data_IF_035073062479
#
_entry.id   IF_035073062479
#
_cell.length_a   1.000
_cell.length_b   1.000
_cell.length_c   1.000
_cell.angle_alpha   90.00
_cell.angle_beta   90.00
_cell.angle_gamma   90.00
#
_symmetry.space_group_name_H-M   'P 1'
#
loop_
_entity.id
_entity.type
_entity.pdbx_description
1 polymer ?
#
# COMPACT_ATOMS: atom_id res chain seq x y z
N UNK A 1 -48.20 -15.06 3.45
CA UNK A 1 -48.22 -14.56 2.11
C UNK A 1 -48.02 -13.18 1.65
N UNK A 2 -48.92 -12.45 2.45
CA UNK A 2 -48.77 -10.79 1.97
C UNK A 2 -47.90 -10.41 2.55
N UNK A 3 -47.32 -10.52 4.23
CA UNK A 3 -46.13 -10.21 4.74
C UNK A 3 -44.53 -10.57 3.69
N UNK A 4 -44.61 -11.87 3.47
CA UNK A 4 -43.33 -11.79 3.08
C UNK A 4 -43.33 -11.48 1.31
N UNK A 5 -44.16 -10.93 0.85
CA UNK A 5 -43.96 -10.56 -0.25
C UNK A 5 -43.87 -8.86 -0.18
N UNK A 6 -44.40 -8.49 0.95
CA UNK A 6 -43.64 -6.66 1.17
C UNK A 6 -42.05 -6.70 1.76
N UNK A 7 -42.10 -8.24 2.06
CA UNK A 7 -40.64 -8.16 2.40
C UNK A 7 -39.94 -7.99 1.33
N UNK A 8 -39.93 -8.85 0.30
CA UNK A 8 -39.33 -9.14 -0.70
C UNK A 8 -39.44 -8.14 -1.46
N UNK A 9 -40.58 -7.10 -1.51
CA UNK A 9 -40.45 -5.72 -2.47
C UNK A 9 -39.20 -5.17 -1.80
N UNK A 10 -39.36 -5.10 -0.62
CA UNK A 10 -38.30 -3.89 0.51
C UNK A 10 -37.08 -4.42 0.41
N UNK A 11 -36.89 -5.47 -0.10
CA UNK A 11 -35.41 -6.00 -0.21
C UNK A 11 -34.83 -5.56 -1.47
N UNK A 12 -35.77 -5.75 -2.53
CA UNK A 12 -35.42 -5.34 -4.30
C UNK A 12 -35.30 -3.87 -4.19
N UNK A 13 -35.82 -3.25 -3.35
CA UNK A 13 -36.02 -1.53 -3.42
C UNK A 13 -34.79 -1.43 -2.54
N UNK A 14 -34.11 -1.90 -1.57
CA UNK A 14 -32.78 -1.78 -1.19
C UNK A 14 -31.67 -2.18 -1.56
N UNK A 15 -31.66 -3.13 -2.01
CA UNK A 15 -30.51 -3.72 -2.88
C UNK A 15 -29.44 -2.87 -3.80
N UNK A 16 -30.14 -1.83 -4.78
CA UNK A 16 -29.18 -0.92 -5.34
C UNK A 16 -27.96 -0.01 -4.42
N UNK A 17 -29.24 0.05 -3.00
CA UNK A 17 -28.47 1.26 -2.32
C UNK A 17 -27.54 0.01 -1.48
N UNK A 18 -27.94 -1.05 -1.25
CA UNK A 18 -26.75 -2.08 -0.71
C UNK A 18 -25.77 -2.09 -1.22
N UNK A 19 -25.30 -2.11 -2.80
CA UNK A 19 -24.50 -2.29 -3.65
C UNK A 19 -23.46 -1.19 -3.49
N UNK A 20 -23.87 -0.04 -3.25
CA UNK A 20 -23.42 1.34 -3.58
C UNK A 20 -22.64 1.34 -1.79
N UNK A 21 -22.95 0.44 -0.79
CA UNK A 21 -22.21 0.66 0.47
C UNK A 21 -20.66 -0.45 0.68
N UNK A 22 -20.39 -1.49 -0.52
CA UNK A 22 -19.75 -2.35 -0.69
C UNK A 22 -18.83 -1.94 -1.25
N UNK A 23 -17.75 -1.48 0.13
CA UNK A 23 -15.97 -1.50 -0.47
C UNK A 23 -15.94 -1.63 -1.78
N UNK A 24 -15.57 -0.93 -2.37
CA UNK A 24 -14.93 -0.96 -4.10
C UNK A 24 -13.49 -2.33 -3.29
N UNK A 25 -12.82 -3.02 -4.14
CA UNK A 25 -11.55 -3.94 -4.30
C UNK A 25 -10.14 -2.91 -4.23
N UNK A 26 -9.79 -3.21 -3.86
CA UNK A 26 -8.47 -2.34 -4.09
C UNK A 26 -7.81 -3.25 -5.19
N UNK A 27 -7.22 -2.14 -6.41
CA UNK A 27 -6.67 -2.68 -7.41
C UNK A 27 -5.37 -1.64 -8.07
N UNK A 28 -4.27 -1.57 -8.22
CA UNK A 28 -3.38 -0.83 -8.61
C UNK A 28 -4.22 -0.07 -9.30
N UNK A 29 -5.10 0.56 -10.61
CA UNK A 29 -5.87 1.47 -11.25
C UNK A 29 -6.26 2.54 -10.31
N UNK A 30 -6.90 1.65 -9.39
CA UNK A 30 -7.93 2.67 -8.05
C UNK A 30 -6.64 3.22 -7.55
N UNK A 31 -5.46 2.68 -7.12
CA UNK A 31 -4.91 3.20 -6.58
C UNK A 31 -4.00 4.75 -6.89
N UNK A 32 -3.61 4.24 -8.14
CA UNK A 32 -3.35 5.68 -8.87
C UNK A 32 -4.22 6.64 -9.16
N UNK A 33 -5.51 5.91 -9.80
CA UNK A 33 -6.35 7.09 -9.85
C UNK A 33 -7.19 8.33 -8.47
N UNK A 34 -6.63 7.19 -7.17
CA UNK A 34 -7.33 8.10 -5.74
C UNK A 34 -5.85 8.61 -5.78
N UNK A 35 -4.71 9.08 -6.37
CA UNK A 35 -3.38 9.72 -6.16
C UNK A 35 -3.53 11.05 -7.08
N UNK A 36 -4.01 10.58 -7.80
CA UNK A 36 -4.50 11.79 -8.99
C UNK A 36 -5.72 12.61 -8.60
N UNK A 37 -6.70 12.18 -7.81
CA UNK A 37 -7.72 12.69 -7.61
C UNK A 37 -7.55 13.63 -6.02
N UNK A 38 -6.59 12.86 -5.30
CA UNK A 38 -5.70 14.03 -4.58
C UNK A 38 -5.07 15.06 -4.75
N UNK A 39 -4.96 15.51 -6.02
CA UNK A 39 -4.06 16.25 -6.68
C UNK A 39 -3.00 15.98 -7.15
N UNK A 40 -2.02 14.63 -6.49
CA UNK A 40 -0.41 14.14 -7.14
C UNK A 40 -0.54 13.97 -8.15
N UNK A 41 0.78 13.81 -8.70
CA UNK A 41 1.56 13.87 -10.09
C UNK A 41 1.98 12.15 -9.95
N UNK A 42 1.60 10.73 -11.24
CA UNK A 42 1.84 9.73 -10.85
C UNK A 42 2.34 9.75 -11.78
N UNK A 43 3.85 9.19 -12.54
CA UNK A 43 5.23 8.75 -12.83
C UNK A 43 5.19 7.78 -12.86
N UNK A 44 6.28 7.33 -13.53
CA UNK A 44 7.17 6.26 -13.55
C UNK A 44 6.51 5.07 -13.50
N UNK A 45 5.28 4.72 -13.81
CA UNK A 45 4.35 3.09 -12.86
C UNK A 45 5.22 1.88 -13.66
N UNK A 46 5.48 0.98 -13.30
CA UNK A 46 6.54 -0.02 -13.77
C UNK A 46 5.72 -0.94 -12.78
N UNK A 47 5.05 -1.73 -13.36
CA UNK A 47 4.60 -3.51 -13.03
C UNK A 47 5.74 -4.62 -13.03
N UNK A 48 6.09 -4.86 -11.98
CA UNK A 48 7.06 -6.05 -11.86
C UNK A 48 6.91 -7.60 -11.93
N UNK A 49 7.40 -8.26 -13.45
CA UNK A 49 7.10 -9.05 -13.68
C UNK A 49 7.56 -10.19 -13.09
N UNK A 50 8.65 -10.14 -11.91
CA UNK A 50 8.75 -11.15 -10.87
C UNK A 50 8.90 -10.17 -9.24
N UNK A 51 7.53 -10.01 -9.07
CA UNK A 51 7.67 -9.61 -7.13
C UNK A 51 8.25 -10.23 -6.50
N UNK A 52 8.88 -9.00 -5.63
CA UNK A 52 9.88 -10.16 -4.50
C UNK A 52 9.07 -10.09 -3.02
N UNK A 53 10.00 -10.74 -2.10
CA UNK A 53 9.60 -10.75 -1.10
C UNK A 53 8.00 -11.80 -0.88
N UNK A 54 7.27 -12.76 -1.54
CA UNK A 54 6.37 -13.69 -1.91
C UNK A 54 5.66 -12.90 -2.20
N UNK A 55 5.45 -11.32 -2.40
CA UNK A 55 4.18 -10.78 -3.10
C UNK A 55 3.75 -11.50 -4.22
N UNK A 56 2.64 -11.81 -5.02
CA UNK A 56 1.75 -12.03 -5.66
C UNK A 56 2.05 -11.41 -7.20
N UNK A 57 1.98 -10.16 -6.63
CA UNK A 57 1.90 -8.60 -7.52
C UNK A 57 2.40 -7.66 -6.51
N UNK A 58 3.29 -6.95 -8.08
CA UNK A 58 4.26 -5.51 -7.20
C UNK A 58 4.18 -4.34 -8.29
N UNK A 59 3.89 -3.16 -8.12
CA UNK A 59 4.26 -2.11 -8.84
C UNK A 59 5.20 -1.23 -8.03
N UNK A 60 5.91 -0.39 -9.07
CA UNK A 60 6.20 0.50 -8.30
C UNK A 60 6.05 1.98 -8.71
N UNK A 61 5.91 3.52 -8.64
CA UNK A 61 5.86 4.65 -9.75
C UNK A 61 6.25 5.49 -8.71
N UNK A 62 6.31 6.83 -8.95
CA UNK A 62 6.87 7.95 -8.57
C UNK A 62 5.90 9.25 -8.29
N UNK A 63 5.26 9.21 -6.83
CA UNK A 63 4.30 9.93 -6.96
C UNK A 63 4.78 11.81 -6.16
N UNK A 64 4.34 12.46 -6.95
CA UNK A 64 5.26 13.77 -6.25
C UNK A 64 6.92 13.70 -6.15
N UNK A 65 7.31 12.68 -6.74
CA UNK A 65 8.79 12.47 -6.58
C UNK A 65 9.15 11.97 -5.65
N UNK A 66 8.04 11.22 -4.88
CA UNK A 66 8.36 9.80 -3.80
C UNK A 66 8.46 8.49 -4.72
N UNK A 67 8.91 8.07 -3.94
CA UNK A 67 9.49 6.49 -4.79
C UNK A 67 8.12 5.53 -3.86
N UNK A 68 7.38 5.07 -4.34
CA UNK A 68 6.28 4.13 -4.14
C UNK A 68 6.18 3.02 -4.64
N UNK A 69 6.31 2.43 -3.60
CA UNK A 69 5.89 0.43 -4.42
C UNK A 69 5.06 -0.17 -3.34
N UNK A 70 3.92 -0.85 -4.41
CA UNK A 70 2.74 -1.18 -4.25
C UNK A 70 2.98 -2.80 -4.31
N UNK A 71 2.81 -3.42 -3.40
CA UNK A 71 2.78 -5.00 -3.33
C UNK A 71 1.73 -5.58 -3.06
N UNK A 72 1.23 -6.68 -3.65
CA UNK A 72 0.00 -7.37 -3.09
C UNK A 72 0.48 -9.10 -2.82
N UNK A 73 -0.05 -9.53 -1.49
CA UNK A 73 0.16 -10.77 -1.06
C UNK A 73 -0.91 -11.76 -1.12
N UNK A 74 -0.87 -13.02 -0.91
CA UNK A 74 -1.79 -14.01 -0.48
C UNK A 74 -2.09 -14.53 0.80
N UNK A 75 -1.18 -13.91 1.36
CA UNK A 75 -1.13 -14.83 3.02
C UNK A 75 -0.57 -13.78 3.68
N UNK A 76 -1.65 -13.73 4.77
CA UNK A 76 -2.09 -12.06 5.92
C UNK A 76 -0.73 -12.28 6.53
N UNK A 77 -0.49 -13.78 7.12
CA UNK A 77 1.48 -14.18 8.16
C UNK A 77 2.29 -13.16 7.30
N UNK A 78 2.29 -12.85 5.74
CA UNK A 78 3.46 -12.62 4.91
C UNK A 78 3.55 -11.08 5.05
N UNK A 79 2.42 -10.79 5.10
CA UNK A 79 2.15 -9.20 4.88
C UNK A 79 2.24 -8.64 6.22
N UNK A 80 1.87 -8.77 7.30
CA UNK A 80 2.07 -8.99 8.29
C UNK A 80 3.13 -8.64 8.88
N UNK A 81 3.97 -9.81 8.29
CA UNK A 81 5.52 -9.89 8.59
C UNK A 81 6.27 -8.58 7.65
N UNK A 82 6.00 -8.14 6.14
CA UNK A 82 6.70 -7.17 5.92
C UNK A 82 6.19 -6.15 6.01
N UNK A 83 4.85 -5.79 6.15
CA UNK A 83 4.58 -4.65 7.24
C UNK A 83 5.40 -4.64 8.06
N UNK A 84 6.17 -4.98 9.26
CA UNK A 84 6.53 -4.70 10.39
C UNK A 84 8.54 -4.19 10.23
N UNK A 85 8.51 -5.65 8.68
CA UNK A 85 10.42 -5.16 8.46
C UNK A 85 10.57 -3.59 7.98
N UNK A 86 9.39 -3.23 7.26
CA UNK A 86 9.23 -1.72 6.88
C UNK A 86 9.16 -0.67 7.53
N UNK A 87 8.55 -0.70 9.16
CA UNK A 87 8.37 -0.23 9.96
C UNK A 87 9.78 0.60 10.33
N UNK A 88 10.40 1.55 10.44
CA UNK A 88 11.41 1.86 11.06
C UNK A 88 12.12 2.08 12.22
N UNK A 89 11.47 1.03 12.84
CA UNK A 89 11.00 0.75 14.60
C UNK A 89 12.17 -0.49 14.57
N UNK A 90 12.22 -1.47 13.33
CA UNK A 90 13.22 -2.92 13.28
C UNK A 90 14.28 -2.36 13.72
N UNK A 91 14.76 -1.11 14.34
CA UNK A 91 15.90 -0.94 14.76
C UNK A 91 17.24 -1.54 14.89
N UNK A 92 17.10 -2.76 15.29
CA UNK A 92 18.23 -3.85 15.91
C UNK A 92 19.02 -4.52 15.20
N UNK A 93 18.25 -5.39 13.89
CA UNK A 93 19.02 -6.58 13.18
C UNK A 93 19.43 -5.56 12.05
N UNK A 94 19.40 -4.20 11.34
CA UNK A 94 20.01 -3.42 10.20
C UNK A 94 21.40 -3.06 10.60
N UNK A 95 21.12 -2.40 12.29
CA UNK A 95 22.61 -1.92 12.64
C UNK A 95 23.95 -3.13 12.60
N UNK A 96 23.66 -4.23 12.98
CA UNK A 96 25.01 -4.86 12.80
C UNK A 96 25.72 -5.62 11.84
N UNK A 97 24.68 -5.15 10.60
CA UNK A 97 25.34 -5.90 9.34
C UNK A 97 25.95 -4.41 8.97
N UNK A 98 25.35 -3.27 9.39
CA UNK A 98 26.27 -1.63 9.02
C UNK A 98 27.75 -1.84 9.92
N UNK A 99 27.28 -1.81 10.93
CA UNK A 99 28.67 -1.98 11.64
C UNK A 99 30.44 -2.78 10.62
N UNK A 100 29.80 -4.01 10.27
CA UNK A 100 30.33 -4.75 9.62
C UNK A 100 30.69 -4.25 8.32
N UNK A 101 29.73 -3.64 7.28
CA UNK A 101 30.08 -2.67 6.38
C UNK A 101 30.83 -1.59 6.97
N UNK A 102 30.46 -0.58 7.82
CA UNK A 102 31.89 0.67 7.94
C UNK A 102 32.84 0.45 8.15
N UNK A 103 33.26 -0.91 8.96
CA UNK A 103 34.90 -1.47 9.14
C UNK A 103 35.58 -2.01 7.60
N UNK A 104 35.12 -1.88 6.35
CA UNK A 104 34.95 -2.05 4.77
C UNK A 104 35.35 -0.94 4.13
N UNK A 105 34.80 0.14 4.55
CA UNK A 105 34.84 1.89 3.76
C UNK A 105 33.85 1.95 3.27
N UNK A 106 32.83 0.66 2.76
CA UNK A 106 31.61 1.07 1.72
C UNK A 106 31.17 2.51 2.04
N UNK A 107 30.85 3.71 0.80
CA UNK A 107 29.89 3.78 1.04
C UNK A 107 28.45 3.64 1.42
N UNK A 108 28.11 4.73 2.38
CA UNK A 108 26.44 4.12 2.86
C UNK A 108 25.52 4.53 1.77
N UNK A 109 24.81 3.29 1.53
CA UNK A 109 23.71 3.60 0.65
C UNK A 109 22.67 4.40 1.38
N UNK A 110 22.32 5.64 1.47
CA UNK A 110 21.42 6.19 2.32
C UNK A 110 20.08 5.77 1.79
N UNK A 111 19.73 5.08 2.91
CA UNK A 111 18.49 4.38 2.83
C UNK A 111 17.56 5.96 3.31
N UNK A 112 17.04 6.47 2.15
CA UNK A 112 16.03 7.16 2.46
C UNK A 112 14.73 6.57 3.39
N UNK A 113 14.33 7.60 3.98
CA UNK A 113 13.08 7.21 4.81
C UNK A 113 11.69 6.69 4.46
N UNK A 114 11.67 5.52 4.59
CA UNK A 114 10.18 5.02 4.14
C UNK A 114 8.83 5.15 5.33
N UNK A 115 7.68 5.12 4.59
CA UNK A 115 6.57 4.88 5.75
C UNK A 115 5.98 3.69 4.99
N UNK A 116 5.39 2.42 5.75
CA UNK A 116 4.61 1.24 5.13
C UNK A 116 3.27 1.54 5.53
N UNK A 117 2.28 1.47 4.26
CA UNK A 117 0.94 1.65 5.09
C UNK A 117 0.09 0.59 4.52
N UNK A 118 -0.80 -0.33 5.16
CA UNK A 118 -1.86 -1.30 4.74
C UNK A 118 -3.16 -1.67 4.34
N UNK A 119 -3.30 -2.25 3.40
CA UNK A 119 -5.06 -1.59 3.00
C UNK A 119 -5.86 -3.40 2.55
N UNK A 120 -5.98 -3.98 3.56
CA UNK A 120 -6.23 -5.20 3.48
C UNK A 120 -4.94 -6.35 2.77
N UNK A 121 -4.93 -6.86 1.67
CA UNK A 121 -3.99 -7.90 0.80
C UNK A 121 -2.81 -6.96 0.37
N UNK A 122 -2.95 -5.79 0.20
CA UNK A 122 -2.13 -4.56 -0.12
C UNK A 122 -1.46 -3.87 0.88
N UNK A 123 0.14 -4.11 0.15
CA UNK A 123 0.91 -3.09 1.40
C UNK A 123 1.82 -1.79 0.51
N UNK A 124 1.74 -0.97 0.56
CA UNK A 124 1.98 0.11 0.07
C UNK A 124 3.32 0.56 1.10
N UNK A 125 4.59 0.93 0.38
CA UNK A 125 5.89 1.71 1.39
C UNK A 125 6.17 2.78 0.63
N UNK A 126 6.15 4.07 0.81
CA UNK A 126 6.64 5.17 0.25
C UNK A 126 7.99 5.62 0.54
N UNK A 127 8.85 5.74 0.00
CA UNK A 127 10.27 6.02 0.41
C UNK A 127 10.57 7.45 -0.42
N UNK A 128 10.93 8.71 0.96
CA UNK A 128 11.13 10.42 0.02
C UNK A 128 11.42 10.63 1.74
N UNK A 129 12.38 12.21 1.80
CA UNK A 129 13.04 12.55 3.19
C UNK A 129 12.21 13.23 3.44
N UNK A 130 11.01 13.90 3.10
CA UNK A 130 9.59 14.49 3.52
C UNK A 130 8.61 13.51 4.05
N UNK A 131 8.62 13.76 5.86
CA UNK A 131 7.37 13.22 6.36
C UNK A 131 6.12 13.35 5.77
N UNK A 132 5.65 14.94 5.28
CA UNK A 132 4.51 15.21 5.22
C UNK A 132 4.29 14.59 3.76
N UNK A 133 4.70 14.74 3.28
CA UNK A 133 4.62 14.19 1.81
C UNK A 133 4.52 12.61 1.77
N UNK A 134 5.50 11.83 2.70
CA UNK A 134 5.00 10.50 2.96
C UNK A 134 3.72 10.25 3.88
N UNK A 135 3.19 10.69 5.31
CA UNK A 135 2.29 10.42 5.39
C UNK A 135 0.85 10.63 4.91
N UNK A 136 0.64 11.92 3.55
CA UNK A 136 -0.04 12.24 2.82
C UNK A 136 -0.50 11.01 1.38
N UNK A 137 0.71 10.38 1.02
CA UNK A 137 0.52 9.55 0.26
C UNK A 137 -0.10 8.29 0.84
N UNK A 138 0.63 7.82 1.79
CA UNK A 138 0.20 6.51 2.95
C UNK A 138 -1.65 7.12 3.09
N UNK A 139 -1.92 8.06 3.67
CA UNK A 139 -3.41 8.64 4.19
C UNK A 139 -4.65 8.36 2.60
N UNK A 140 -4.06 8.73 1.53
CA UNK A 140 -4.38 8.64 0.48
C UNK A 140 -5.03 7.12 0.38
N UNK A 141 -4.31 6.56 0.48
CA UNK A 141 -3.81 4.76 -0.03
C UNK A 141 -5.24 4.22 1.13
N UNK A 142 -4.96 4.58 2.72
CA UNK A 142 -4.79 3.89 3.62
C UNK A 142 -7.20 4.30 3.45
N UNK A 143 -7.22 5.83 3.34
CA UNK A 143 -8.65 5.73 2.51
C UNK A 143 -9.80 4.72 1.35
N UNK A 144 -8.72 4.24 0.74
CA UNK A 144 -9.36 3.60 -0.33
C UNK A 144 -10.56 2.14 0.22
#
# INVERSE_FOLDING_TARGET
MKKIILLAVAILLASPFLLKLMPKPVTPERVIQAFRENGMIVSDVMVSERPMNNAVREMTMIVDGAFVKLAQFADEGKIAMQYEYEKPDAGSAVVEAWNLSEQLGAAKPKNKPSTPARNGMWLLVVTHEDKALRNRIASVFDSL
#
